data_IF_077039327863
#
_entry.id   IF_077039327863
#
_cell.length_a   1.000
_cell.length_b   1.000
_cell.length_c   1.000
_cell.angle_alpha   90.00
_cell.angle_beta   90.00
_cell.angle_gamma   90.00
#
_symmetry.space_group_name_H-M   'P 1'
#
loop_
_entity.id
_entity.type
_entity.pdbx_description
1 polymer ?
#
# COMPACT_ATOMS: atom_id res chain seq x y z
N UNK A 1 9.54 6.38 -2.75
CA UNK A 1 9.47 7.12 -4.41
C UNK A 1 9.61 6.07 -5.53
N UNK A 2 10.84 5.78 -5.35
CA UNK A 2 10.85 4.34 -7.34
C UNK A 2 9.26 4.06 -6.89
N UNK A 3 9.02 3.35 -6.13
CA UNK A 3 7.87 2.62 -6.02
C UNK A 3 6.05 3.20 -6.40
N UNK A 4 5.96 4.44 -5.91
CA UNK A 4 5.16 5.60 -5.90
C UNK A 4 5.37 6.03 -7.71
N UNK A 5 6.45 5.94 -8.13
CA UNK A 5 6.47 6.59 -9.27
C UNK A 5 6.11 5.55 -10.51
N UNK A 6 6.51 4.16 -9.88
CA UNK A 6 6.10 3.35 -10.65
C UNK A 6 4.64 2.85 -11.26
N UNK A 7 3.97 3.27 -9.92
CA UNK A 7 2.17 2.46 -9.93
C UNK A 7 1.62 3.90 -10.43
N UNK A 8 2.80 4.96 -10.72
CA UNK A 8 1.79 6.45 -11.53
C UNK A 8 1.72 5.79 -13.11
N UNK A 9 3.03 5.71 -13.11
CA UNK A 9 3.49 5.36 -14.57
C UNK A 9 2.63 4.11 -15.07
N UNK A 10 2.48 2.63 -14.28
CA UNK A 10 1.77 1.69 -14.65
C UNK A 10 0.19 2.47 -14.93
N UNK A 11 -0.21 3.21 -13.84
CA UNK A 11 -1.68 3.54 -14.17
C UNK A 11 -1.91 4.61 -15.21
N UNK A 12 -0.52 5.02 -16.01
CA UNK A 12 -0.62 6.21 -17.08
C UNK A 12 -0.61 5.38 -18.40
N UNK A 13 -0.46 4.08 -17.99
CA UNK A 13 -0.29 3.26 -19.76
C UNK A 13 -1.86 2.94 -20.43
N UNK A 14 -3.01 3.42 -19.84
CA UNK A 14 -3.77 2.66 -20.42
C UNK A 14 -4.40 4.07 -21.35
N UNK A 15 -3.40 5.58 -21.05
CA UNK A 15 -3.42 6.85 -22.13
C UNK A 15 -2.63 6.82 -22.52
N UNK A 16 -1.95 6.46 -22.61
CA UNK A 16 -0.78 6.43 -23.78
C UNK A 16 -1.77 5.94 -25.48
N UNK A 17 -1.31 6.79 -26.51
CA UNK A 17 -2.27 6.71 -27.45
C UNK A 17 -0.80 5.81 -28.75
N UNK A 18 0.43 6.39 -28.22
CA UNK A 18 1.61 5.95 -28.75
C UNK A 18 2.32 4.71 -29.00
N UNK A 19 2.22 3.65 -29.53
CA UNK A 19 3.04 2.62 -29.22
C UNK A 19 3.98 2.15 -28.60
N UNK A 20 5.01 3.03 -29.02
CA UNK A 20 6.60 3.54 -28.78
C UNK A 20 6.48 3.86 -27.50
N UNK A 21 5.79 4.86 -27.08
CA UNK A 21 5.83 5.26 -26.01
C UNK A 21 5.06 3.96 -24.64
N UNK A 22 4.28 3.69 -24.81
CA UNK A 22 3.92 2.24 -24.36
C UNK A 22 5.13 1.56 -24.04
N UNK A 23 5.64 1.19 -24.95
CA UNK A 23 6.59 -0.08 -24.83
C UNK A 23 7.92 0.51 -24.24
N UNK A 24 8.47 1.63 -24.03
CA UNK A 24 8.91 2.43 -23.71
C UNK A 24 8.71 2.25 -21.82
N UNK A 25 7.88 3.00 -21.90
CA UNK A 25 7.22 3.05 -20.37
C UNK A 25 7.28 0.98 -19.68
N UNK A 26 6.65 0.68 -20.46
CA UNK A 26 6.98 -0.58 -19.82
C UNK A 26 8.10 -1.03 -19.53
N UNK A 27 8.73 -0.90 -20.30
CA UNK A 27 10.49 -1.43 -20.04
C UNK A 27 10.94 -0.72 -18.90
N UNK A 28 10.46 0.68 -18.64
CA UNK A 28 10.69 1.62 -17.52
C UNK A 28 10.84 1.05 -16.16
N UNK A 29 9.10 0.60 -16.22
CA UNK A 29 8.51 -0.01 -14.99
C UNK A 29 9.19 -1.22 -14.80
N UNK A 30 9.51 -2.57 -15.87
CA UNK A 30 10.53 -3.84 -15.36
C UNK A 30 11.85 -3.22 -15.03
N UNK A 31 12.15 -2.33 -15.17
CA UNK A 31 13.58 -1.75 -14.98
C UNK A 31 13.61 -1.47 -13.09
N UNK A 32 12.29 -0.62 -12.82
CA UNK A 32 12.06 -0.50 -11.81
C UNK A 32 11.53 -1.74 -10.76
N UNK A 33 11.02 -2.46 -11.51
CA UNK A 33 9.82 -3.55 -10.10
C UNK A 33 11.38 -4.46 -9.94
N UNK A 34 12.35 -4.71 -10.78
CA UNK A 34 13.67 -5.12 -10.96
C UNK A 34 14.53 -5.01 -9.71
N UNK A 35 14.72 -3.19 -9.69
CA UNK A 35 15.14 -2.69 -8.51
C UNK A 35 14.71 -2.73 -7.49
N UNK A 36 13.51 -2.67 -7.14
CA UNK A 36 12.39 -2.55 -5.91
C UNK A 36 12.94 -3.89 -4.91
N UNK A 37 12.56 -5.41 -6.47
CA UNK A 37 12.51 -6.61 -5.91
C UNK A 37 13.76 -6.88 -4.79
N UNK A 38 15.32 -6.48 -5.62
CA UNK A 38 16.17 -6.47 -4.90
C UNK A 38 16.72 -6.02 -4.16
N UNK A 39 15.75 -4.95 -3.58
CA UNK A 39 15.73 -3.45 -2.04
C UNK A 39 14.86 -4.42 -1.26
N UNK A 40 13.73 -5.36 -1.30
CA UNK A 40 12.68 -5.50 -0.95
C UNK A 40 12.93 -6.59 0.54
N UNK A 41 13.87 -7.31 0.44
CA UNK A 41 14.64 -8.03 1.73
C UNK A 41 15.46 -6.98 2.58
N UNK A 42 15.99 -6.15 2.16
CA UNK A 42 16.56 -4.95 2.86
C UNK A 42 15.59 -4.00 3.89
N UNK A 43 14.32 -4.05 3.14
CA UNK A 43 13.30 -2.98 3.68
C UNK A 43 12.63 -3.35 5.19
N UNK A 44 13.04 -2.39 6.54
CA UNK A 44 12.97 -2.39 7.71
C UNK A 44 11.55 -1.49 8.14
N UNK A 45 11.39 -0.47 7.30
CA UNK A 45 10.14 0.42 7.13
C UNK A 45 8.86 -0.30 7.04
N UNK A 46 7.53 -0.63 7.74
CA UNK A 46 6.10 -0.74 7.41
C UNK A 46 5.68 0.19 5.85
N UNK A 47 6.04 1.09 6.67
CA UNK A 47 5.88 1.82 5.11
C UNK A 47 6.23 1.97 3.53
N UNK A 48 7.54 1.36 3.55
CA UNK A 48 8.25 1.41 2.80
C UNK A 48 8.22 -0.30 1.98
N UNK A 49 8.13 -1.01 2.98
CA UNK A 49 7.61 -2.63 2.84
C UNK A 49 6.14 -2.40 1.86
N UNK A 50 5.43 -1.94 2.77
CA UNK A 50 4.28 -1.32 2.41
C UNK A 50 3.48 -1.39 0.42
N UNK A 51 4.45 -0.10 0.58
CA UNK A 51 4.05 0.84 -0.57
C UNK A 51 4.98 -0.26 -1.50
N UNK A 52 6.01 -1.10 -1.48
CA UNK A 52 7.04 -1.84 -2.42
C UNK A 52 6.26 -2.98 -2.71
N UNK A 53 5.48 -3.46 -2.05
CA UNK A 53 4.63 -4.95 -2.34
C UNK A 53 3.58 -4.25 -3.01
N UNK A 54 2.71 -3.20 -2.49
CA UNK A 54 1.67 -3.02 -3.54
C UNK A 54 2.62 -2.50 -5.02
N UNK A 55 3.31 -1.95 -4.99
CA UNK A 55 3.71 -1.68 -6.36
C UNK A 55 4.49 -3.10 -7.16
N UNK A 56 5.17 -3.67 -6.65
CA UNK A 56 5.08 -5.66 -7.32
C UNK A 56 3.86 -6.10 -7.04
N UNK A 57 2.98 -5.81 -6.60
CA UNK A 57 1.33 -6.90 -6.88
C UNK A 57 0.70 -6.38 -8.23
N UNK A 58 1.18 -5.02 -8.71
CA UNK A 58 0.14 -4.24 -9.54
C UNK A 58 1.32 -3.96 -10.69
N UNK A 59 2.24 -3.59 -10.41
CA UNK A 59 3.30 -3.75 -12.11
C UNK A 59 4.16 -4.51 -12.28
N UNK A 60 3.98 -6.35 -11.88
CA UNK A 60 4.73 -7.02 -11.97
C UNK A 60 3.82 -7.76 -13.17
N UNK A 61 4.05 -8.36 -13.88
CA UNK A 61 3.86 -9.49 -14.96
C UNK A 61 3.14 -10.20 -14.61
N UNK A 62 4.60 -11.09 -13.65
CA UNK A 62 4.76 -12.32 -12.73
C UNK A 62 3.97 -12.17 -11.02
N UNK A 63 2.87 -12.08 -11.02
CA UNK A 63 2.46 -11.89 -9.56
C UNK A 63 3.19 -12.69 -8.43
N UNK A 64 3.66 -13.79 -9.17
CA UNK A 64 4.29 -14.53 -7.89
C UNK A 64 6.03 -14.10 -7.48
N UNK A 65 6.00 -13.71 -8.15
CA UNK A 65 7.55 -13.03 -7.26
C UNK A 65 7.29 -11.48 -6.64
N UNK A 66 5.84 -11.32 -6.78
CA UNK A 66 4.93 -10.18 -5.42
C UNK A 66 4.72 -10.75 -4.07
N UNK A 67 4.99 -12.41 -4.40
CA UNK A 67 4.43 -12.86 -3.09
C UNK A 67 5.25 -12.99 -1.54
N UNK A 68 6.81 -12.96 -2.16
CA UNK A 68 8.00 -12.75 -0.86
C UNK A 68 7.47 -11.30 -0.24
N UNK A 69 7.36 -10.13 -1.25
CA UNK A 69 6.95 -8.98 -0.13
C UNK A 69 5.89 -9.19 0.20
N UNK A 70 4.86 -9.57 0.27
CA UNK A 70 3.99 -9.81 0.47
C UNK A 70 3.33 -10.61 2.10
N UNK A 71 4.36 -11.54 1.89
CA UNK A 71 4.68 -12.41 3.47
C UNK A 71 5.70 -11.65 4.43
N UNK A 72 6.20 -10.60 3.98
CA UNK A 72 6.95 -10.14 4.42
C UNK A 72 6.09 -8.61 5.07
N UNK A 73 5.05 -8.38 3.97
CA UNK A 73 4.55 -7.41 5.05
C UNK A 73 3.16 -7.67 6.01
N UNK A 74 3.01 -9.28 5.49
CA UNK A 74 2.13 -10.01 6.80
C UNK A 74 2.77 -9.97 8.63
N UNK A 75 3.96 -10.30 7.70
CA UNK A 75 5.20 -10.48 8.94
C UNK A 75 4.99 -8.94 10.16
N UNK A 76 5.12 -8.18 8.97
CA UNK A 76 5.17 -6.83 10.02
C UNK A 76 4.24 -6.06 10.09
N UNK A 77 2.73 -7.27 10.46
CA UNK A 77 1.24 -6.30 10.68
C UNK A 77 1.47 -6.77 12.37
N UNK A 78 0.95 -5.99 12.98
CA UNK A 78 0.28 -5.47 14.47
C UNK A 78 -1.10 -6.46 15.05
N UNK A 79 -1.36 -7.65 15.03
CA UNK A 79 -2.22 -8.02 15.43
C UNK A 79 -3.03 -6.82 16.63
N UNK A 80 -4.07 -6.40 16.51
CA UNK A 80 -5.37 -5.08 17.00
C UNK A 80 -6.58 -6.07 17.92
N UNK A 81 -7.05 -5.53 18.84
CA UNK A 81 -8.25 -5.79 19.32
C UNK A 81 -8.83 -6.43 18.11
N UNK A 82 -9.32 -7.36 18.28
CA UNK A 82 -10.82 -7.92 17.45
C UNK A 82 -10.12 -9.03 16.15
N UNK A 83 -9.12 -9.43 16.03
CA UNK A 83 -8.59 -9.85 14.53
C UNK A 83 -7.93 -8.78 13.41
N UNK A 84 -8.42 -7.60 14.02
CA UNK A 84 -8.31 -6.46 13.07
C UNK A 84 -6.71 -6.11 13.16
N UNK A 85 -5.92 -6.13 11.91
CA UNK A 85 -4.40 -5.59 11.66
C UNK A 85 -4.07 -4.30 11.04
N UNK A 86 -3.18 -3.72 11.95
CA UNK A 86 -2.71 -2.61 11.52
C UNK A 86 -1.31 -2.74 11.27
N UNK A 87 -0.74 -1.63 9.75
CA UNK A 87 0.75 -1.25 10.14
C UNK A 87 0.93 -0.24 11.13
N UNK A 88 1.21 -0.36 12.03
CA UNK A 88 2.05 0.59 12.76
C UNK A 88 3.38 1.34 12.10
N UNK A 89 3.16 2.57 11.58
CA UNK A 89 5.13 3.60 11.40
C UNK A 89 5.97 3.42 12.17
N UNK A 90 5.62 2.83 13.82
CA UNK A 90 6.58 2.92 14.90
C UNK A 90 6.47 0.85 15.45
N UNK A 91 6.04 0.43 14.84
CA UNK A 91 6.36 -0.96 15.06
C UNK A 91 8.03 -1.48 15.49
N UNK A 92 8.41 -1.12 16.62
CA UNK A 92 9.23 -1.13 17.56
C UNK A 92 9.96 0.49 18.08
N UNK A 93 8.99 0.92 18.38
CA UNK A 93 9.33 2.37 18.83
C UNK A 93 8.41 2.55 19.87
N UNK A 94 8.55 2.58 21.28
CA UNK A 94 7.57 2.73 22.52
C UNK A 94 7.85 3.91 23.12
N UNK A 95 6.82 4.61 23.03
CA UNK A 95 7.24 6.33 23.62
C UNK A 95 7.42 7.09 22.76
N UNK A 96 6.11 7.88 22.36
CA UNK A 96 6.20 9.49 21.88
C UNK A 96 5.20 10.04 21.96
N UNK A 97 5.11 10.64 23.44
CA UNK A 97 4.55 11.52 23.70
C UNK A 97 3.29 12.10 23.21
N UNK A 98 1.70 11.91 23.26
CA UNK A 98 0.93 12.61 22.60
C UNK A 98 1.18 13.65 22.82
N UNK A 99 1.93 14.55 21.26
CA UNK A 99 1.40 16.50 21.26
C UNK A 99 -0.04 16.31 20.51
N UNK A 100 -0.61 17.22 20.37
CA UNK A 100 -2.02 17.88 20.29
C UNK A 100 -2.01 18.27 18.87
N UNK A 101 -1.70 17.68 17.66
CA UNK A 101 -1.21 18.11 16.71
C UNK A 101 -1.38 16.60 16.04
N UNK A 102 -2.46 16.28 15.13
CA UNK A 102 -1.70 14.81 14.43
C UNK A 102 -0.22 14.83 13.97
N UNK A 103 -0.08 13.85 14.78
CA UNK A 103 1.32 13.07 14.91
C UNK A 103 1.17 12.52 13.08
N UNK A 104 2.27 12.84 12.36
CA UNK A 104 2.59 12.42 11.84
C UNK A 104 2.87 10.91 11.36
N UNK A 105 3.16 10.06 12.38
CA UNK A 105 3.01 8.57 12.51
C UNK A 105 1.69 7.91 12.77
N UNK A 106 0.35 8.93 13.15
CA UNK A 106 -0.84 8.25 12.87
C UNK A 106 -1.57 8.21 11.41
N UNK A 107 -0.94 9.29 10.51
CA UNK A 107 -1.10 9.43 9.13
C UNK A 107 -0.44 8.55 8.15
N UNK A 108 0.89 8.24 8.59
CA UNK A 108 1.64 7.43 7.70
C UNK A 108 1.10 6.04 8.66
N UNK A 109 0.59 5.48 9.34
CA UNK A 109 -0.17 3.96 9.60
C UNK A 109 -1.12 3.93 8.89
N UNK A 110 -2.10 4.73 8.95
CA UNK A 110 -3.16 4.85 8.35
C UNK A 110 -2.70 4.45 6.52
N UNK A 111 -2.06 5.28 6.01
CA UNK A 111 -1.53 5.30 4.84
C UNK A 111 -0.83 4.08 4.43
N UNK A 112 0.14 3.55 5.41
CA UNK A 112 0.65 2.15 5.29
C UNK A 112 -0.27 0.96 5.24
N UNK A 113 -1.11 0.91 6.03
CA UNK A 113 -2.30 -0.01 5.96
C UNK A 113 -3.63 0.55 5.11
N UNK A 114 -3.35 0.82 4.34
CA UNK A 114 -4.30 1.85 3.64
C UNK A 114 -3.44 0.55 2.30
N UNK A 115 -2.00 0.74 1.99
CA UNK A 115 -1.36 -0.02 1.16
C UNK A 115 -1.29 -1.37 1.22
N UNK A 116 -1.28 -1.52 2.97
CA UNK A 116 -1.63 -3.31 2.98
C UNK A 116 -2.63 -4.00 2.29
N UNK A 117 -3.70 -3.00 2.45
CA UNK A 117 -5.32 -3.85 2.50
C UNK A 117 -5.10 -3.52 0.48
N UNK A 118 -5.06 -2.44 -0.11
CA UNK A 118 -4.29 -2.99 -1.08
C UNK A 118 -3.84 -4.18 -2.47
N UNK A 119 -2.49 -3.82 -1.53
CA UNK A 119 -1.85 -5.01 -1.41
C UNK A 119 -2.43 -6.35 -1.15
N UNK A 120 -3.25 -7.22 -0.52
CA UNK A 120 -3.43 -7.77 -0.31
C UNK A 120 -4.94 -8.06 -0.86
N UNK A 121 -5.54 -6.50 -1.68
CA UNK A 121 -6.56 -7.13 -2.35
C UNK A 121 -6.30 -7.52 -4.09
N UNK A 122 -5.16 -6.88 -3.86
CA UNK A 122 -3.99 -7.05 -5.53
C UNK A 122 -3.67 -9.09 -5.50
N UNK A 123 -3.61 -9.39 -4.40
CA UNK A 123 -2.99 -10.90 -4.33
C UNK A 123 -4.62 -11.69 -4.10
N UNK A 124 -5.69 -11.22 -4.03
CA UNK A 124 -6.86 -11.79 -3.76
C UNK A 124 -6.96 -12.61 -2.38
N UNK A 125 -6.52 -12.13 -1.11
CA UNK A 125 -6.38 -12.36 0.03
C UNK A 125 -7.53 -11.78 0.50
N UNK A 126 -8.98 -12.14 0.90
CA UNK A 126 -10.07 -11.61 0.93
C UNK A 126 -10.14 -11.46 2.65
N UNK A 127 -9.39 -12.38 3.68
CA UNK A 127 -8.98 -12.35 4.99
C UNK A 127 -8.39 -11.27 5.66
N UNK A 128 -7.30 -10.89 4.76
CA UNK A 128 -5.93 -10.25 4.95
C UNK A 128 -6.70 -8.48 4.68
N UNK A 129 -7.51 -8.53 3.83
CA UNK A 129 -8.08 -6.89 3.52
C UNK A 129 -9.45 -6.96 4.14
N UNK A 130 -10.06 -7.71 4.49
CA UNK A 130 -11.05 -7.61 5.60
C UNK A 130 -10.55 -6.98 7.17
N UNK A 131 -9.68 -7.85 7.47
CA UNK A 131 -8.53 -7.21 8.70
C UNK A 131 -8.24 -5.97 8.36
N UNK A 132 -7.54 -5.56 7.64
CA UNK A 132 -6.99 -4.44 7.24
C UNK A 132 -8.31 -3.18 7.25
N UNK A 133 -9.10 -3.36 6.24
CA UNK A 133 -10.60 -2.84 6.73
C UNK A 133 -11.04 -2.42 7.92
N UNK A 134 -11.14 -3.71 8.87
CA UNK A 134 -11.73 -3.18 9.76
C UNK A 134 -10.86 -2.63 10.55
N UNK A 135 -9.49 -2.16 10.83
CA UNK A 135 -8.93 -1.39 11.55
C UNK A 135 -8.91 -0.17 10.81
N UNK A 136 -9.23 0.19 9.69
CA UNK A 136 -8.80 1.51 9.20
C UNK A 136 -10.38 1.96 9.57
N UNK A 137 -11.61 1.38 9.27
CA UNK A 137 -12.84 1.48 9.86
C UNK A 137 -12.80 1.68 11.68
N UNK A 138 -12.14 1.44 12.16
CA UNK A 138 -12.08 1.24 14.07
C UNK A 138 -11.23 2.81 14.42
N UNK A 139 -10.54 3.04 13.20
CA UNK A 139 -9.78 4.61 13.06
C UNK A 139 -10.76 5.78 12.67
N UNK A 140 -12.31 5.53 12.46
CA UNK A 140 -13.29 6.99 12.05
C UNK A 140 -14.13 7.06 13.26
N UNK A 141 -13.39 6.38 14.89
CA UNK A 141 -14.43 6.99 15.53
C UNK A 141 -13.72 8.58 16.54
N UNK A 142 -14.07 9.45 16.56
CA UNK A 142 -15.17 10.54 16.38
C UNK A 142 -15.39 11.00 15.67
N UNK A 143 -16.40 11.33 14.76
CA UNK A 143 -16.81 12.80 13.86
C UNK A 143 -16.61 12.47 12.37
N UNK A 144 -16.49 11.31 11.73
CA UNK A 144 -16.72 10.74 9.91
C UNK A 144 -16.19 11.80 9.19
N UNK A 145 -14.73 11.35 9.36
CA UNK A 145 -13.76 11.79 8.35
C UNK A 145 -12.49 11.25 8.09
N UNK A 146 -12.10 10.69 7.29
CA UNK A 146 -10.31 10.19 7.18
C UNK A 146 -9.45 11.76 7.55
N UNK A 147 -9.07 11.88 8.38
CA UNK A 147 -7.73 13.33 8.53
C UNK A 147 -6.70 13.45 7.38
N UNK A 148 -6.44 12.59 6.32
CA UNK A 148 -5.23 12.76 5.18
C UNK A 148 -6.15 13.04 4.06
N UNK A 149 -6.08 14.22 3.48
CA UNK A 149 -6.59 14.28 1.72
C UNK A 149 -5.85 13.17 1.20
N UNK A 150 -4.53 12.61 1.29
CA UNK A 150 -3.89 11.69 0.44
C UNK A 150 -4.93 10.01 0.88
N UNK A 151 -5.33 9.48 2.07
CA UNK A 151 -6.07 8.45 2.08
C UNK A 151 -7.26 8.63 1.29
N UNK A 152 -8.06 9.79 1.76
CA UNK A 152 -9.21 9.87 0.99
C UNK A 152 -8.88 9.79 -0.30
N UNK A 153 -7.86 10.48 -1.31
CA UNK A 153 -7.64 9.91 -2.75
C UNK A 153 -7.73 8.38 -2.76
N UNK A 154 -6.74 7.71 -1.73
CA UNK A 154 -6.40 6.50 -2.20
C UNK A 154 -7.54 5.70 -1.90
N UNK A 155 -8.61 5.55 -0.71
CA UNK A 155 -9.66 4.63 -0.72
C UNK A 155 -10.73 5.18 -1.63
N UNK A 156 -10.88 6.78 -2.02
CA UNK A 156 -11.61 6.41 -3.27
C UNK A 156 -11.62 6.33 -4.69
N UNK A 157 -10.03 6.15 -5.05
CA UNK A 157 -9.45 5.58 -6.39
C UNK A 157 -10.27 4.06 -6.83
N UNK A 158 -10.10 3.31 -5.20
CA UNK A 158 -10.54 2.02 -5.20
C UNK A 158 -11.93 1.85 -5.21
N UNK A 159 -12.72 2.69 -5.09
CA UNK A 159 -14.24 2.53 -4.89
C UNK A 159 -14.57 2.81 -7.06
N UNK A 160 -14.06 3.70 -7.05
CA UNK A 160 -14.30 3.78 -8.61
C UNK A 160 -13.49 3.15 -9.43
N UNK A 161 -12.27 1.96 -9.15
CA UNK A 161 -12.40 0.84 -9.77
C UNK A 161 -13.39 -0.54 -9.59
N UNK A 162 -14.27 -0.63 -8.81
CA UNK A 162 -15.43 -1.72 -9.21
C UNK A 162 -16.45 -1.22 -10.00
N UNK A 163 -16.21 -1.50 -11.07
CA UNK A 163 -17.36 -1.30 -12.42
C UNK A 163 -18.28 -1.93 -11.76
N UNK A 164 -19.20 -2.08 -11.53
CA UNK A 164 -20.43 -3.42 -11.57
C UNK A 164 -20.12 -4.88 -12.12
N UNK A 165 -20.64 -5.59 -11.73
CA UNK A 165 -21.44 -6.75 -11.58
C UNK A 165 -21.64 -7.40 -11.39
#
# INVERSE_FOLDING_TARGET
MTAFITVALNRSLPFLTDNKERSDTKAIISKATDYLLSRVEGLQRPYAVAITAYCLSVCLSDRTQAVPAWEKLKGLATEGKDHCHGWYANAGMVNEEKKRFVPTTEAITVETTAYALLTAVAHKDTEWADSAACWLTSQENYGGGFKSTQVRYTVLMEQSSSPHR
#
